data_IF_486559858600
#
_entry.id   IF_486559858600
#
_cell.length_a   1.000
_cell.length_b   1.000
_cell.length_c   1.000
_cell.angle_alpha   90.00
_cell.angle_beta   90.00
_cell.angle_gamma   90.00
#
_symmetry.space_group_name_H-M   'P 1'
#
loop_
_entity.id
_entity.type
_entity.pdbx_description
1 polymer ?
#
# COMPACT_ATOMS: atom_id res chain seq x y z
N UNK A 1 4.59 -33.26 12.16
CA UNK A 1 3.65 -32.07 13.06
C UNK A 1 4.16 -30.89 11.83
N UNK A 2 2.32 -30.17 11.60
CA UNK A 2 1.80 -29.37 10.96
C UNK A 2 1.72 -28.17 11.30
N UNK A 3 2.86 -27.45 11.56
CA UNK A 3 2.55 -25.69 12.08
C UNK A 3 1.50 -25.17 11.04
N UNK A 4 0.77 -24.75 12.72
CA UNK A 4 -1.05 -24.02 11.45
C UNK A 4 -0.29 -22.85 11.00
N UNK A 5 -0.65 -22.07 10.43
CA UNK A 5 -0.22 -20.44 10.02
C UNK A 5 -1.54 -20.02 10.18
N UNK A 6 -1.32 -19.30 11.25
CA UNK A 6 -2.26 -18.30 11.87
C UNK A 6 -2.71 -17.03 11.40
N UNK A 7 -2.11 -16.36 10.05
CA UNK A 7 -2.52 -15.49 9.03
C UNK A 7 -2.00 -15.62 7.76
N UNK A 8 -2.66 -15.33 6.88
CA UNK A 8 -2.18 -15.48 5.60
C UNK A 8 -2.35 -13.58 4.99
N UNK A 9 -1.02 -12.88 4.76
CA UNK A 9 -1.40 -11.81 3.79
C UNK A 9 -0.82 -12.04 2.13
N UNK A 10 -1.61 -11.91 1.48
CA UNK A 10 -0.97 -11.62 -0.02
C UNK A 10 -0.97 -10.56 -0.18
N UNK A 11 0.50 -9.80 -0.92
CA UNK A 11 0.54 -8.76 -1.70
C UNK A 11 0.71 -8.59 -3.01
N UNK A 12 -0.72 -7.90 -3.24
CA UNK A 12 -0.45 -8.28 -5.29
C UNK A 12 0.63 -7.08 -5.76
N UNK A 13 1.11 -7.27 -6.56
CA UNK A 13 2.05 -6.79 -7.48
C UNK A 13 2.15 -7.17 -9.12
N UNK A 14 2.43 -6.24 -10.15
CA UNK A 14 2.18 -6.30 -11.12
C UNK A 14 2.71 -7.79 -12.11
N UNK A 15 3.85 -8.45 -11.44
CA UNK A 15 4.29 -9.07 -12.55
C UNK A 15 3.90 -10.54 -10.97
N UNK A 16 3.23 -10.50 -10.02
CA UNK A 16 3.01 -11.88 -9.39
C UNK A 16 2.48 -10.98 -8.33
N UNK A 17 2.76 -11.91 -7.09
CA UNK A 17 2.63 -11.69 -5.80
C UNK A 17 3.61 -11.90 -4.80
N UNK A 18 3.93 -10.97 -3.57
CA UNK A 18 4.12 -11.86 -2.38
C UNK A 18 3.35 -12.08 -0.79
N UNK A 19 3.22 -13.73 -0.75
CA UNK A 19 2.45 -13.82 0.27
C UNK A 19 3.08 -13.74 1.92
N UNK A 20 2.88 -13.63 2.79
CA UNK A 20 3.95 -13.48 4.10
C UNK A 20 2.27 -14.38 5.27
N UNK A 21 2.98 -14.84 5.89
CA UNK A 21 2.49 -15.90 6.98
C UNK A 21 3.24 -15.82 8.10
N UNK A 22 2.48 -16.35 9.19
CA UNK A 22 3.14 -16.43 10.77
C UNK A 22 2.82 -17.79 10.94
N UNK A 23 4.02 -18.34 11.57
CA UNK A 23 4.17 -19.88 12.03
C UNK A 23 4.24 -19.71 13.11
N UNK A 24 3.44 -20.39 14.02
CA UNK A 24 3.19 -20.80 15.55
C UNK A 24 3.79 -22.14 15.68
N UNK A 25 4.80 -21.92 16.68
CA UNK A 25 5.72 -23.12 16.78
C UNK A 25 4.93 -23.65 18.27
N UNK A 26 4.57 -24.63 17.74
CA UNK A 26 3.72 -25.39 19.03
C UNK A 26 5.20 -26.46 19.27
N UNK A 27 6.08 -25.94 20.02
CA UNK A 27 6.70 -26.55 20.43
C UNK A 27 7.16 -26.31 22.32
N UNK A 28 6.03 -27.03 22.43
CA UNK A 28 6.44 -27.16 24.04
C UNK A 28 7.31 -28.01 24.56
N UNK A 29 8.30 -27.69 24.79
CA UNK A 29 9.29 -28.17 25.83
C UNK A 29 8.96 -27.71 27.19
N UNK A 30 8.54 -28.42 27.82
CA UNK A 30 8.22 -28.80 29.31
C UNK A 30 9.24 -28.21 29.91
N UNK A 31 8.88 -26.65 30.13
CA UNK A 31 9.96 -25.94 31.70
C UNK A 31 10.32 -24.73 31.03
N UNK A 32 10.29 -24.21 29.92
CA UNK A 32 10.80 -22.98 29.57
C UNK A 32 9.61 -21.60 29.36
N UNK A 33 9.53 -20.89 30.20
CA UNK A 33 8.74 -19.74 29.96
C UNK A 33 7.94 -19.41 28.59
N UNK A 34 6.55 -19.57 28.66
CA UNK A 34 5.76 -19.32 28.05
C UNK A 34 6.22 -17.80 26.77
N UNK A 35 6.72 -18.12 25.62
CA UNK A 35 7.20 -17.01 24.54
C UNK A 35 6.26 -17.71 23.50
N UNK A 36 5.90 -17.26 22.95
CA UNK A 36 5.36 -17.93 21.57
C UNK A 36 6.22 -17.64 20.60
N UNK A 37 6.81 -17.90 20.11
CA UNK A 37 7.84 -16.84 19.00
C UNK A 37 6.97 -17.43 17.44
N UNK A 38 6.42 -16.47 17.00
CA UNK A 38 6.54 -16.23 15.89
C UNK A 38 7.14 -16.20 14.77
N UNK A 39 6.90 -17.12 14.07
CA UNK A 39 8.27 -16.54 12.90
C UNK A 39 7.77 -16.18 11.57
N UNK A 40 8.27 -14.90 11.33
CA UNK A 40 6.90 -14.58 10.40
C UNK A 40 7.93 -15.15 8.71
N UNK A 41 7.24 -15.36 7.54
CA UNK A 41 7.73 -15.84 6.39
C UNK A 41 7.47 -15.05 5.16
N UNK A 42 8.22 -14.93 4.23
CA UNK A 42 7.87 -14.36 3.03
C UNK A 42 8.48 -14.76 2.09
N UNK A 43 7.46 -14.65 0.74
CA UNK A 43 8.06 -15.66 -0.27
C UNK A 43 7.35 -14.76 -1.88
N UNK A 44 8.04 -14.27 -2.72
CA UNK A 44 7.34 -14.14 -4.26
C UNK A 44 7.02 -14.93 -5.03
N UNK A 45 5.94 -14.71 -5.53
CA UNK A 45 5.62 -15.87 -6.64
C UNK A 45 5.55 -14.77 -8.08
N UNK A 46 6.07 -15.59 -8.72
CA UNK A 46 5.92 -14.67 -10.12
C UNK A 46 4.37 -15.04 -10.89
N UNK A 47 3.68 -14.40 -11.36
CA UNK A 47 2.53 -14.73 -12.31
C UNK A 47 2.28 -13.66 -13.07
N UNK A 48 1.76 -14.37 -14.33
CA UNK A 48 1.03 -13.29 -15.62
C UNK A 48 -0.69 -13.15 -15.16
N UNK A 49 -1.20 -12.32 -14.71
CA UNK A 49 -2.93 -12.41 -13.61
C UNK A 49 -3.41 -12.44 -15.47
N UNK A 50 -2.93 -12.36 -16.51
CA UNK A 50 -4.31 -12.45 -17.44
C UNK A 50 -3.83 -13.85 -17.87
N UNK A 51 -3.43 -14.96 -17.07
CA UNK A 51 -3.19 -16.45 -16.94
C UNK A 51 -3.58 -16.98 -15.73
N UNK A 52 -3.81 -16.27 -14.68
CA UNK A 52 -4.29 -16.41 -13.22
C UNK A 52 -4.76 -17.96 -13.02
N UNK A 53 -6.20 -18.04 -13.54
CA UNK A 53 -7.19 -18.94 -13.10
C UNK A 53 -6.30 -20.29 -14.20
N UNK A 54 -5.19 -20.35 -14.97
CA UNK A 54 -4.98 -21.81 -15.80
C UNK A 54 -4.00 -21.82 -14.70
N UNK A 55 -3.11 -21.04 -14.24
CA UNK A 55 -2.05 -20.92 -13.54
C UNK A 55 -1.93 -21.31 -11.91
N UNK A 56 -2.72 -20.96 -11.22
CA UNK A 56 -3.61 -21.12 -9.94
C UNK A 56 -3.27 -22.61 -9.30
N UNK A 57 -3.37 -23.54 -9.60
CA UNK A 57 -3.45 -25.15 -9.38
C UNK A 57 -2.23 -25.53 -9.42
N UNK A 58 -0.95 -24.96 -10.44
CA UNK A 58 0.13 -25.14 -10.33
C UNK A 58 1.10 -24.48 -9.08
N UNK A 59 0.65 -23.32 -9.10
CA UNK A 59 1.13 -22.34 -7.77
C UNK A 59 0.71 -22.91 -6.53
N UNK A 60 -0.84 -23.48 -6.25
CA UNK A 60 -0.81 -24.25 -4.95
C UNK A 60 -0.04 -25.44 -4.91
N UNK A 61 0.37 -25.99 -6.21
CA UNK A 61 0.89 -27.35 -5.72
C UNK A 61 2.28 -27.10 -5.24
N UNK A 62 2.88 -25.95 -5.81
CA UNK A 62 4.20 -25.45 -5.16
C UNK A 62 3.94 -25.18 -4.30
N UNK A 63 3.16 -24.32 -3.58
CA UNK A 63 2.97 -23.24 -2.47
C UNK A 63 2.11 -23.96 -1.56
N UNK A 64 1.60 -25.44 -0.92
CA UNK A 64 0.93 -26.35 -0.14
C UNK A 64 -0.09 -25.00 0.36
N UNK A 65 1.01 -24.03 1.57
CA UNK A 65 0.25 -22.89 2.30
C UNK A 65 -1.05 -22.07 2.55
N UNK A 66 -0.86 -21.93 0.26
CA UNK A 66 -2.03 -21.37 -0.09
C UNK A 66 -3.60 -22.19 -0.49
N UNK A 67 -3.21 -23.26 0.25
CA UNK A 67 -4.35 -24.04 -0.30
C UNK A 67 -5.34 -24.23 0.57
N UNK A 68 -5.11 -24.30 2.13
CA UNK A 68 -6.08 -24.12 3.15
C UNK A 68 -5.52 -23.04 3.99
N UNK A 69 -5.65 -21.77 3.91
CA UNK A 69 -5.20 -20.58 5.05
C UNK A 69 -5.85 -20.93 6.11
N UNK A 70 -5.36 -20.63 7.44
CA UNK A 70 -6.48 -20.95 9.44
C UNK A 70 -6.35 -19.44 9.09
N UNK A 71 -8.07 -19.04 8.85
CA UNK A 71 -8.63 -18.00 9.07
C UNK A 71 -9.08 -17.07 7.50
N UNK A 72 -8.61 -15.84 7.87
CA UNK A 72 -9.23 -14.28 6.83
C UNK A 72 -7.73 -14.11 6.21
N UNK A 73 -8.02 -14.40 5.10
CA UNK A 73 -6.87 -14.40 3.92
C UNK A 73 -7.04 -12.67 3.55
N UNK A 74 -5.69 -11.66 4.06
CA UNK A 74 -5.58 -10.41 3.83
C UNK A 74 -5.34 -10.33 2.45
N UNK A 75 -5.33 -9.47 1.63
CA UNK A 75 -5.19 -9.10 0.43
C UNK A 75 -4.57 -7.82 0.12
N UNK A 76 -3.76 -7.27 0.47
CA UNK A 76 -3.21 -5.99 0.11
C UNK A 76 -3.02 -6.01 -1.76
N UNK A 77 -3.53 -5.00 -2.44
CA UNK A 77 -3.75 -4.74 -3.58
C UNK A 77 -3.10 -3.19 -3.85
N UNK A 78 -2.27 -3.17 -5.11
CA UNK A 78 -2.22 -1.61 -5.66
C UNK A 78 -3.31 -1.25 -6.15
N UNK A 79 -3.52 0.20 -6.16
CA UNK A 79 -4.90 0.75 -6.05
C UNK A 79 -4.34 1.46 -7.14
N UNK A 80 -4.57 1.41 -8.78
CA UNK A 80 -4.06 2.67 -9.57
C UNK A 80 -5.04 4.31 -9.38
N UNK A 81 -6.30 3.89 -8.95
CA UNK A 81 -7.13 4.71 -9.06
C UNK A 81 -7.97 4.87 -7.70
N UNK A 82 -7.76 6.18 -6.88
CA UNK A 82 -8.25 5.87 -5.78
C UNK A 82 -8.78 7.95 -5.26
N UNK A 83 -9.73 8.36 -4.87
CA UNK A 83 -9.93 9.83 -4.71
C UNK A 83 -10.09 9.58 -2.99
N UNK A 84 -9.76 11.23 -2.14
CA UNK A 84 -10.03 11.50 -1.24
C UNK A 84 -11.73 11.83 -0.95
N UNK A 85 -12.21 11.15 0.05
CA UNK A 85 -13.81 11.41 0.47
C UNK A 85 -13.54 12.37 1.48
N UNK A 86 -13.95 13.65 1.47
CA UNK A 86 -14.32 14.52 2.24
C UNK A 86 -14.93 13.91 3.87
N UNK A 87 -14.14 14.10 5.13
CA UNK A 87 -14.86 13.78 6.60
C UNK A 87 -16.49 13.85 6.64
N UNK A 88 -17.45 13.29 6.64
CA UNK A 88 -18.56 12.97 6.92
C UNK A 88 -19.78 12.72 5.94
N UNK A 89 -19.33 12.46 4.65
CA UNK A 89 -19.39 12.05 3.45
C UNK A 89 -19.41 10.26 3.25
N UNK A 90 -19.13 9.76 4.16
CA UNK A 90 -19.19 7.96 3.49
C UNK A 90 -20.12 7.14 4.31
N UNK A 91 -20.44 6.47 3.30
CA UNK A 91 -21.80 5.82 3.49
C UNK A 91 -22.33 5.49 2.11
N UNK A 92 -23.21 5.17 1.73
CA UNK A 92 -23.90 5.18 0.12
C UNK A 92 -23.61 5.95 -0.59
N UNK A 93 -23.08 7.33 -0.28
CA UNK A 93 -23.16 7.92 -0.93
C UNK A 93 -21.55 8.14 -1.69
N UNK A 94 -20.81 6.72 -1.14
CA UNK A 94 -19.14 6.89 -1.80
C UNK A 94 -19.42 6.31 -3.79
N UNK A 95 -20.55 5.92 -3.87
CA UNK A 95 -20.75 5.08 -5.78
C UNK A 95 -20.72 6.11 -6.24
N UNK A 96 -21.58 8.14 -5.84
CA UNK A 96 -21.95 9.38 -6.24
C UNK A 96 -20.47 9.36 -6.43
N UNK A 97 -19.72 9.27 -5.90
CA UNK A 97 -18.08 10.40 -5.44
C UNK A 97 -17.25 9.28 -6.48
N UNK A 98 -17.26 8.13 -6.91
CA UNK A 98 -16.88 7.48 -7.37
C UNK A 98 -16.86 7.62 -8.85
N UNK A 99 -18.18 7.91 -9.23
CA UNK A 99 -18.89 7.96 -10.11
C UNK A 99 -18.65 9.82 -10.78
N UNK A 100 -18.51 10.54 -10.14
CA UNK A 100 -18.14 12.21 -10.26
C UNK A 100 -16.96 11.90 -10.54
N UNK A 101 -16.04 11.01 -9.90
CA UNK A 101 -14.41 11.56 -10.40
C UNK A 101 -13.59 10.85 -10.57
N UNK A 102 -14.63 9.54 -11.00
CA UNK A 102 -14.24 8.45 -12.04
C UNK A 102 -14.19 8.25 -13.12
N UNK A 103 -14.93 9.60 -14.09
CA UNK A 103 -15.45 9.67 -15.82
C UNK A 103 -13.46 9.47 -16.37
N UNK A 104 -12.74 9.53 -15.75
CA UNK A 104 -11.43 9.66 -16.55
C UNK A 104 -11.17 8.31 -16.92
N UNK A 105 -11.69 7.01 -15.38
CA UNK A 105 -11.38 5.97 -15.36
C UNK A 105 -12.11 4.85 -16.03
N UNK A 106 -12.24 4.86 -17.13
CA UNK A 106 -13.44 4.30 -18.00
C UNK A 106 -14.31 3.05 -17.62
N UNK A 107 -15.12 2.40 -17.71
CA UNK A 107 -15.81 0.79 -17.69
C UNK A 107 -15.68 1.06 -16.11
N UNK A 108 -16.92 1.41 -15.80
CA UNK A 108 -17.58 0.93 -14.34
C UNK A 108 -17.57 -0.35 -14.13
N UNK A 109 -17.82 -1.59 -15.36
CA UNK A 109 -18.15 -2.57 -15.69
C UNK A 109 -16.66 -3.68 -15.31
N UNK A 110 -15.75 -3.08 -15.30
CA UNK A 110 -14.34 -3.34 -14.79
C UNK A 110 -13.78 -3.40 -13.64
N UNK A 111 -14.32 -2.43 -12.54
CA UNK A 111 -13.82 -1.58 -11.20
C UNK A 111 -14.93 -2.16 -10.52
N UNK A 112 -14.19 -2.55 -9.20
CA UNK A 112 -15.50 -2.59 -8.11
C UNK A 112 -14.85 -1.06 -7.36
N UNK A 113 -15.62 -0.46 -6.83
CA UNK A 113 -15.90 0.75 -5.98
C UNK A 113 -15.84 -0.04 -4.54
N UNK A 114 -14.38 0.73 -3.24
CA UNK A 114 -15.03 0.72 -1.95
C UNK A 114 -13.98 2.17 -1.32
N UNK A 115 -14.95 2.29 -0.20
CA UNK A 115 -14.27 3.38 0.69
C UNK A 115 -13.81 2.97 1.85
N UNK A 116 -12.92 3.22 2.18
CA UNK A 116 -12.15 3.21 3.80
C UNK A 116 -12.04 4.29 4.27
N UNK A 117 -12.45 4.59 5.63
CA UNK A 117 -12.67 5.10 6.37
C UNK A 117 -10.66 5.06 7.17
N UNK A 118 -10.13 6.53 7.27
CA UNK A 118 -8.74 6.84 7.68
C UNK A 118 -8.99 6.69 9.08
N UNK A 119 -10.18 7.18 9.66
CA UNK A 119 -10.46 7.12 11.03
C UNK A 119 -11.55 8.03 11.55
N UNK A 120 -11.88 7.78 13.00
CA UNK A 120 -12.83 8.56 13.12
C UNK A 120 -13.10 9.95 12.85
N UNK A 121 -14.16 10.59 11.73
CA UNK A 121 -14.45 12.04 11.70
C UNK A 121 -13.13 12.29 10.71
N UNK A 122 -12.41 11.21 10.30
CA UNK A 122 -10.99 11.79 9.19
C UNK A 122 -12.21 11.38 7.96
N UNK A 123 -11.03 11.88 6.68
CA UNK A 123 -11.59 11.76 5.62
C UNK A 123 -11.27 10.22 5.22
N UNK A 124 -11.98 9.85 4.27
CA UNK A 124 -11.83 8.25 3.47
C UNK A 124 -10.87 8.35 2.19
N UNK A 125 -11.17 7.10 1.65
CA UNK A 125 -10.61 6.71 0.39
C UNK A 125 -11.59 6.14 -0.04
N UNK A 126 -12.17 6.21 -1.61
CA UNK A 126 -12.51 6.03 -2.59
C UNK A 126 -11.50 4.83 -3.42
N UNK A 127 -11.97 3.83 -3.51
CA UNK A 127 -11.01 3.21 -4.45
C UNK A 127 -11.29 1.94 -5.21
N UNK A 128 -10.60 1.73 -6.45
CA UNK A 128 -11.13 0.96 -7.30
C UNK A 128 -9.90 -0.23 -7.15
N UNK A 129 -10.64 -1.55 -8.06
CA UNK A 129 -9.85 -2.71 -8.02
C UNK A 129 -10.67 -3.51 -8.63
N UNK A 130 -10.26 -4.22 -9.69
CA UNK A 130 -10.67 -4.94 -10.49
C UNK A 130 -11.79 -6.07 -10.35
N UNK A 131 -13.04 -5.98 -10.88
CA UNK A 131 -13.66 -7.00 -10.48
C UNK A 131 -13.21 -8.91 -10.80
N UNK A 132 -12.76 -8.84 -11.88
CA UNK A 132 -11.98 -9.88 -12.56
C UNK A 132 -11.29 -10.83 -11.33
N UNK A 133 -10.10 -9.95 -10.72
CA UNK A 133 -9.16 -10.49 -10.11
C UNK A 133 -9.76 -10.57 -8.62
N UNK A 134 -10.90 -9.63 -8.13
CA UNK A 134 -11.45 -10.14 -6.79
C UNK A 134 -12.07 -10.92 -6.81
N UNK A 135 -13.02 -11.69 -7.75
CA UNK A 135 -14.29 -12.51 -8.37
C UNK A 135 -13.22 -13.82 -8.00
N UNK A 136 -11.73 -13.82 -8.42
CA UNK A 136 -10.76 -14.86 -8.84
C UNK A 136 -10.70 -15.48 -7.49
N UNK A 137 -9.98 -14.49 -6.78
CA UNK A 137 -9.45 -14.07 -5.10
C UNK A 137 -10.35 -14.78 -4.08
N UNK A 138 -12.19 -14.02 -4.41
CA UNK A 138 -13.20 -14.78 -3.42
C UNK A 138 -13.77 -16.20 -3.83
N UNK A 139 -12.89 -16.77 -5.02
CA UNK A 139 -13.18 -17.92 -5.18
C UNK A 139 -11.84 -19.36 -4.95
N UNK A 140 -11.10 -18.61 -4.71
CA UNK A 140 -9.96 -19.76 -4.29
C UNK A 140 -9.18 -19.28 -2.92
N UNK A 141 -10.36 -18.26 -1.85
CA UNK A 141 -10.01 -18.77 -0.42
C UNK A 141 -11.29 -18.36 0.08
N UNK A 142 -11.65 -19.23 1.21
CA UNK A 142 -12.95 -18.99 1.98
C UNK A 142 -13.44 -17.79 2.49
N UNK A 143 -12.34 -16.87 2.94
CA UNK A 143 -12.38 -15.78 3.29
C UNK A 143 -11.51 -14.82 2.98
N UNK A 144 -12.05 -14.00 2.70
CA UNK A 144 -10.26 -12.69 1.85
C UNK A 144 -11.48 -11.32 1.92
N UNK A 145 -10.46 -10.67 2.77
CA UNK A 145 -10.76 -9.42 2.85
C UNK A 145 -9.38 -8.39 2.32
N UNK A 146 -9.83 -7.72 1.36
CA UNK A 146 -9.54 -6.90 0.23
C UNK A 146 -8.86 -5.37 0.83
N UNK A 147 -7.66 -4.83 0.65
CA UNK A 147 -7.07 -3.51 1.52
C UNK A 147 -6.07 -2.78 0.57
N UNK A 148 -6.50 -2.29 0.00
CA UNK A 148 -5.69 -1.08 -0.95
C UNK A 148 -4.32 -0.66 0.01
N UNK A 149 -3.12 -1.00 -0.48
CA UNK A 149 -1.98 -0.66 -0.22
C UNK A 149 -1.66 1.17 0.36
N UNK A 150 -2.23 1.88 -0.73
CA UNK A 150 -2.32 3.39 -0.13
C UNK A 150 -3.14 3.30 1.31
N UNK A 151 -3.77 2.66 2.09
CA UNK A 151 -4.77 2.64 3.12
C UNK A 151 -3.88 2.50 4.07
N UNK A 152 -2.63 1.01 4.37
CA UNK A 152 -2.10 1.51 5.81
C UNK A 152 -1.13 2.51 5.80
N UNK A 153 -0.56 2.60 4.20
CA UNK A 153 0.20 4.14 4.29
C UNK A 153 -0.22 5.31 4.76
N UNK A 154 -1.38 5.57 4.08
CA UNK A 154 -1.67 6.96 4.31
C UNK A 154 -2.13 7.05 5.57
N UNK A 155 -2.60 5.58 6.42
CA UNK A 155 -3.03 5.49 7.84
C UNK A 155 -1.47 6.29 8.45
N UNK A 156 -0.44 5.48 8.48
CA UNK A 156 0.71 6.03 9.29
C UNK A 156 1.30 7.32 8.62
N UNK A 157 1.12 7.69 7.65
CA UNK A 157 1.44 8.86 7.24
C UNK A 157 0.52 10.06 7.89
N UNK A 158 -0.52 10.00 8.32
CA UNK A 158 -1.67 10.68 8.97
C UNK A 158 -1.31 10.36 10.43
N UNK A 159 -1.26 9.56 11.10
CA UNK A 159 -0.54 9.38 12.43
C UNK A 159 1.03 9.98 12.55
N UNK A 160 2.03 10.31 11.91
CA UNK A 160 2.97 10.62 12.23
C UNK A 160 2.89 12.10 11.87
N UNK A 161 1.70 12.98 11.20
CA UNK A 161 1.66 14.15 11.20
C UNK A 161 1.10 14.58 12.51
N UNK A 162 0.12 13.42 12.89
CA UNK A 162 -0.92 14.06 14.19
C UNK A 162 0.16 14.07 15.13
N UNK A 163 1.32 13.78 15.66
CA UNK A 163 2.96 13.84 15.89
C UNK A 163 3.66 14.90 15.95
N UNK A 164 3.36 15.83 14.93
CA UNK A 164 4.34 16.85 14.51
C UNK A 164 3.38 18.24 14.38
N UNK A 165 4.01 19.18 14.44
CA UNK A 165 3.74 20.54 13.61
C UNK A 165 4.40 20.93 12.38
N UNK A 166 3.29 21.09 11.51
CA UNK A 166 4.22 20.95 9.53
C UNK A 166 3.42 20.04 8.87
N UNK A 167 3.80 20.10 7.96
CA UNK A 167 3.77 19.10 6.53
C UNK A 167 4.03 17.64 7.02
N UNK A 168 3.74 16.51 6.34
CA UNK A 168 4.04 15.13 6.82
C UNK A 168 3.78 15.12 5.12
N UNK A 169 4.78 14.67 4.72
CA UNK A 169 4.56 13.97 3.04
C UNK A 169 5.36 12.53 2.89
N UNK A 170 4.14 11.94 2.41
CA UNK A 170 4.78 10.07 2.43
C UNK A 170 4.81 10.54 0.74
N UNK A 171 5.64 9.39 0.77
CA UNK A 171 6.10 8.66 -0.64
C UNK A 171 6.11 7.01 -0.67
N UNK A 172 5.45 6.68 -1.31
CA UNK A 172 5.60 5.25 -1.41
C UNK A 172 5.77 4.73 -2.74
N UNK A 173 6.99 4.72 -3.02
CA UNK A 173 7.51 3.70 -4.12
C UNK A 173 6.58 2.24 -4.47
N UNK A 174 6.16 1.88 -5.42
CA UNK A 174 5.60 0.89 -6.50
C UNK A 174 5.42 0.80 -7.69
N UNK A 175 5.45 -0.83 -8.15
CA UNK A 175 6.18 -0.74 -9.33
C UNK A 175 5.00 -0.41 -10.42
N UNK A 176 6.10 0.83 -11.25
CA UNK A 176 5.49 1.49 -12.70
C UNK A 176 4.52 2.52 -11.87
N UNK A 177 4.98 3.28 -10.77
CA UNK A 177 4.43 4.50 -9.90
C UNK A 177 5.08 4.76 -8.98
N UNK A 178 4.03 5.83 -7.74
CA UNK A 178 4.11 6.20 -6.46
C UNK A 178 3.07 6.47 -6.34
N UNK A 179 2.85 6.41 -4.83
CA UNK A 179 1.82 6.96 -3.90
C UNK A 179 2.57 8.52 -3.82
N UNK A 180 1.20 9.81 -3.22
CA UNK A 180 1.46 10.78 -2.17
C UNK A 180 0.53 10.58 -1.64
N UNK A 181 0.94 10.85 -0.16
CA UNK A 181 -0.27 10.99 0.65
C UNK A 181 0.86 12.62 1.71
N UNK A 182 -0.40 13.57 1.26
CA UNK A 182 -0.36 15.24 2.05
C UNK A 182 -0.64 15.23 2.98
N UNK A 183 -0.45 15.23 4.25
CA UNK A 183 -0.99 15.51 5.74
C UNK A 183 -0.16 16.82 6.49
N UNK A 184 -1.53 17.53 7.18
CA UNK A 184 -1.07 18.53 8.17
C UNK A 184 -1.93 18.63 9.55
N UNK A 185 -1.31 18.12 10.47
CA UNK A 185 -1.68 18.09 11.67
C UNK A 185 -2.51 17.08 11.73
N UNK A 186 -2.48 16.05 11.42
CA UNK A 186 -3.56 14.54 11.87
C UNK A 186 -4.65 14.95 10.45
N UNK A 187 -4.32 15.83 9.75
CA UNK A 187 -5.50 15.67 8.50
C UNK A 187 -5.24 15.69 7.48
N UNK A 188 -5.52 15.15 6.67
CA UNK A 188 -4.99 14.18 4.97
C UNK A 188 -5.59 15.39 3.90
N UNK A 189 -4.62 16.23 3.77
CA UNK A 189 -5.40 17.13 2.29
C UNK A 189 -4.95 16.12 0.98
N UNK A 190 -4.16 15.72 0.50
CA UNK A 190 -4.30 14.91 -0.52
C UNK A 190 -3.60 13.64 0.03
N UNK A 191 -4.33 12.51 -1.47
CA UNK A 191 -3.66 11.50 -1.28
C UNK A 191 -3.76 11.36 -3.36
N UNK A 192 -2.47 11.24 -3.87
CA UNK A 192 -2.10 10.91 -5.58
C UNK A 192 -1.50 9.57 -5.99
N UNK A 193 -1.86 8.90 -6.92
CA UNK A 193 -1.31 7.93 -7.57
C UNK A 193 -0.65 8.66 -8.63
N UNK A 194 0.49 8.45 -8.87
CA UNK A 194 1.45 8.73 -10.57
C UNK A 194 2.19 7.42 -11.18
N UNK A 195 1.59 7.29 -12.12
CA UNK A 195 2.21 6.32 -13.07
C UNK A 195 3.24 6.82 -13.70
N UNK A 196 4.00 5.90 -14.17
CA UNK A 196 4.77 5.90 -15.26
C UNK A 196 5.10 4.58 -16.25
N UNK A 197 5.45 5.18 -17.07
CA UNK A 197 5.90 3.52 -18.55
C UNK A 197 6.99 3.21 -17.62
N UNK A 198 6.68 1.53 -17.35
CA UNK A 198 7.97 0.67 -17.14
C UNK A 198 9.59 0.39 -17.86
N UNK A 199 9.20 1.43 -19.37
CA UNK A 199 10.00 1.12 -19.97
C UNK A 199 11.05 2.06 -19.75
N UNK A 200 11.27 3.13 -19.31
CA UNK A 200 12.05 3.91 -19.04
C UNK A 200 13.09 3.83 -17.48
N UNK A 201 14.25 4.48 -17.50
CA UNK A 201 15.23 4.11 -17.03
C UNK A 201 15.14 4.95 -15.49
N UNK A 202 15.45 4.09 -14.72
CA UNK A 202 14.72 4.47 -12.93
C UNK A 202 15.62 6.07 -12.98
N UNK A 203 16.24 6.29 -12.93
CA UNK A 203 16.77 8.23 -13.10
C UNK A 203 15.56 9.04 -13.79
N UNK A 204 15.18 8.24 -14.52
CA UNK A 204 13.76 8.86 -15.04
C UNK A 204 12.37 9.37 -14.19
N UNK A 205 12.65 7.41 -13.66
CA UNK A 205 11.52 7.39 -12.75
C UNK A 205 11.52 8.69 -11.25
N UNK A 206 12.76 8.49 -11.05
CA UNK A 206 13.39 9.77 -10.01
C UNK A 206 13.08 10.88 -9.97
N UNK A 207 13.21 11.38 -11.44
CA UNK A 207 12.96 12.71 -11.94
C UNK A 207 11.61 13.19 -11.37
N UNK A 208 10.52 12.17 -11.82
CA UNK A 208 9.24 12.13 -11.78
C UNK A 208 8.80 12.43 -10.26
N UNK A 209 9.02 11.24 -9.52
CA UNK A 209 8.94 11.67 -8.18
C UNK A 209 8.90 12.83 -7.75
N UNK A 210 10.71 13.55 -8.35
CA UNK A 210 10.77 14.87 -7.95
C UNK A 210 10.02 15.78 -8.08
N UNK A 211 9.59 15.17 -9.23
CA UNK A 211 8.50 16.62 -9.89
C UNK A 211 7.38 16.32 -9.68
N UNK A 212 6.67 15.39 -8.81
CA UNK A 212 5.39 15.49 -8.63
C UNK A 212 5.61 15.50 -7.32
N UNK A 213 6.42 15.61 -6.17
CA UNK A 213 6.52 15.81 -4.86
C UNK A 213 6.86 17.49 -4.94
N UNK A 214 7.47 18.24 -5.92
CA UNK A 214 7.16 19.34 -5.63
C UNK A 214 6.12 20.19 -6.36
N UNK A 215 5.04 19.04 -7.17
CA UNK A 215 3.56 19.96 -7.62
C UNK A 215 2.97 19.64 -6.19
N UNK A 216 2.83 18.37 -5.76
CA UNK A 216 2.06 18.24 -5.09
C UNK A 216 2.19 19.44 -3.24
N UNK A 217 3.38 19.49 -3.21
CA UNK A 217 3.79 20.80 -1.73
C UNK A 217 3.75 22.04 -2.94
N UNK A 218 4.14 22.36 -4.18
CA UNK A 218 3.59 24.05 -4.42
C UNK A 218 2.14 24.32 -4.66
N UNK A 219 1.38 23.14 -5.14
CA UNK A 219 0.18 23.27 -5.40
C UNK A 219 -1.06 23.28 -4.12
N UNK A 220 -0.16 22.90 -2.78
CA UNK A 220 -1.17 22.65 -1.81
C UNK A 220 -1.17 24.20 -1.12
N UNK A 221 -2.46 24.41 -0.46
CA UNK A 221 -2.90 25.68 0.07
C UNK A 221 -2.32 25.79 1.42
N UNK A 222 -1.10 25.11 1.31
CA UNK A 222 0.10 25.23 2.54
C UNK A 222 0.80 26.17 3.20
N UNK A 223 0.69 26.60 4.33
CA UNK A 223 1.80 27.58 4.50
C UNK A 223 3.98 26.86 4.58
N UNK A 224 4.08 27.03 3.53
CA UNK A 224 5.25 26.89 3.22
C UNK A 224 6.02 27.21 4.06
N UNK A 225 6.28 28.00 5.07
CA UNK A 225 7.22 28.38 5.89
C UNK A 225 7.15 26.97 6.86
N UNK A 226 6.13 26.06 7.08
CA UNK A 226 6.12 25.36 7.97
C UNK A 226 7.10 23.82 7.89
N UNK A 227 7.81 23.38 8.74
CA UNK A 227 8.55 22.07 8.53
C UNK A 227 8.16 20.76 7.86
N UNK A 228 8.62 20.39 7.21
CA UNK A 228 8.25 19.64 6.15
C UNK A 228 8.86 18.12 6.67
N UNK A 229 8.17 16.67 6.94
CA UNK A 229 8.40 15.76 7.09
C UNK A 229 8.30 14.71 6.03
N UNK A 230 9.30 14.05 4.88
CA UNK A 230 9.41 13.14 4.41
C UNK A 230 9.26 12.17 4.82
N UNK A 231 7.88 11.09 4.70
CA UNK A 231 7.91 9.27 5.13
C UNK A 231 8.19 9.01 3.51
N UNK A 232 9.10 7.62 3.26
CA UNK A 232 9.74 7.09 2.31
C UNK A 232 9.44 5.65 2.22
N UNK A 233 8.14 4.93 1.88
CA UNK A 233 8.40 3.75 1.42
C UNK A 233 8.83 2.70 0.44
N UNK A 234 9.19 1.64 0.45
CA UNK A 234 9.21 0.95 -0.61
C UNK A 234 8.40 -0.19 -0.76
N UNK A 235 7.36 0.16 -1.62
CA UNK A 235 6.62 -0.39 -2.39
C UNK A 235 6.85 -1.84 -3.27
N UNK A 236 7.93 -2.00 -3.66
CA UNK A 236 8.82 -3.12 -4.48
C UNK A 236 9.46 -3.45 -4.02
N UNK A 237 9.36 -4.71 -4.19
CA UNK A 237 9.77 -5.71 -4.13
C UNK A 237 11.42 -6.14 -4.63
N UNK A 238 12.32 -5.55 -3.42
CA UNK A 238 13.54 -5.99 -3.71
C UNK A 238 14.56 -4.50 -4.53
N UNK A 239 13.71 -4.01 -4.55
CA UNK A 239 15.10 -2.43 -5.22
C UNK A 239 15.51 -1.32 -3.54
N UNK A 240 16.21 -2.16 -2.97
CA UNK A 240 16.66 -0.73 -2.04
C UNK A 240 17.62 0.28 -1.93
N UNK A 241 17.96 0.09 -3.76
CA UNK A 241 18.60 0.87 -4.34
C UNK A 241 17.64 2.35 -4.99
N UNK A 242 16.35 1.93 -4.80
CA UNK A 242 15.45 3.47 -5.26
C UNK A 242 15.95 4.07 -4.44
N UNK A 243 15.22 3.59 -3.40
CA UNK A 243 15.05 4.73 -1.83
C UNK A 243 15.85 5.42 -1.28
N UNK A 244 17.34 4.63 -1.31
CA UNK A 244 18.28 4.86 -1.43
C UNK A 244 18.46 6.44 -2.02
N UNK A 245 18.73 6.03 -3.63
CA UNK A 245 19.02 7.16 -4.27
C UNK A 245 17.63 8.42 -4.23
N UNK A 246 16.74 8.37 -4.00
CA UNK A 246 15.81 9.21 -4.21
C UNK A 246 15.96 10.09 -2.67
N UNK A 247 16.29 9.12 -1.41
CA UNK A 247 16.56 9.83 -0.55
C UNK A 247 18.01 11.09 -0.38
N UNK A 248 19.03 10.37 -1.38
CA UNK A 248 20.17 11.49 -1.85
C UNK A 248 19.92 12.47 -2.51
N UNK A 249 19.17 12.08 -3.60
CA UNK A 249 18.28 13.18 -4.45
C UNK A 249 17.40 14.05 -3.54
N UNK A 250 16.30 13.81 -2.54
CA UNK A 250 15.92 14.55 -1.71
C UNK A 250 16.53 15.67 -0.74
N UNK A 251 17.52 15.28 -0.19
CA UNK A 251 18.59 15.80 0.42
C UNK A 251 19.47 16.92 -0.29
N UNK A 252 19.75 16.67 -1.56
CA UNK A 252 20.56 17.47 -2.71
C UNK A 252 19.67 18.66 -2.93
N UNK A 253 18.43 18.53 -3.30
CA UNK A 253 17.20 19.37 -3.58
C UNK A 253 16.31 20.21 -2.62
N UNK A 254 16.55 19.48 -1.54
CA UNK A 254 15.73 20.68 -0.29
C UNK A 254 16.64 20.11 1.05
N UNK A 255 17.77 21.42 0.51
CA UNK A 255 18.82 21.30 1.76
C UNK A 255 18.30 22.71 2.86
N UNK A 256 16.81 22.74 2.65
CA UNK A 256 16.63 24.14 4.40
C UNK A 256 16.88 22.58 5.44
N UNK A 257 16.94 23.39 6.78
CA UNK A 257 16.92 22.63 7.73
C UNK A 257 16.20 22.40 8.29
N UNK A 258 14.90 22.71 7.71
CA UNK A 258 13.48 22.11 8.34
C UNK A 258 12.80 20.98 7.55
N UNK A 259 13.57 20.00 6.67
CA UNK A 259 13.23 18.99 5.85
C UNK A 259 13.64 17.72 6.47
N UNK A 260 13.01 16.81 7.22
CA UNK A 260 13.26 15.86 8.04
C UNK A 260 12.62 14.50 6.90
N UNK A 261 13.73 13.98 6.61
CA UNK A 261 13.58 12.85 5.68
C UNK A 261 13.57 11.11 6.80
N UNK A 262 12.86 10.59 6.91
CA UNK A 262 12.79 8.82 7.20
C UNK A 262 12.01 7.63 5.74
N UNK A 263 12.57 6.81 6.59
CA UNK A 263 12.53 5.91 5.69
C UNK A 263 11.57 4.45 6.39
N UNK A 264 10.34 4.39 5.93
CA UNK A 264 9.50 3.33 7.31
C UNK A 264 10.14 1.89 6.37
N UNK A 265 10.15 1.24 7.56
CA UNK A 265 10.15 -0.34 7.52
C UNK A 265 9.50 -0.69 6.67
N UNK A 266 10.01 -1.57 5.71
CA UNK A 266 9.25 -2.75 4.37
C UNK A 266 7.63 -3.20 4.76
N UNK A 267 7.89 -4.03 6.50
CA UNK A 267 6.90 -4.55 7.16
C UNK A 267 6.13 -3.38 7.87
N UNK A 268 5.91 -2.18 7.44
CA UNK A 268 4.82 -1.74 8.21
C UNK A 268 3.09 -2.30 7.82
N UNK A 269 3.40 -2.82 6.35
CA UNK A 269 2.07 -3.09 5.98
C UNK A 269 1.48 -4.17 7.01
N UNK A 270 1.73 -4.95 7.44
CA UNK A 270 1.90 -6.14 8.62
C UNK A 270 1.48 -5.98 9.41
N UNK A 271 1.49 -4.24 10.59
CA UNK A 271 1.24 -4.11 11.86
C UNK A 271 -0.10 -3.89 11.96
#
# INVERSE_FOLDING_TARGET
>A
MTSAVSSLTLRLTADGFVYLYDLSDEETEAGAQEGYHTRRQSQFVPIDWSRVSALWGDIIAQHPILSDPEGEVRVLYPASHYVVIPSGMSGEQDVHWWRLTAPIFADEEQYYSDSYALGDGKPGLAVGFSHLLKGFLQRSFVACRFIPTILPFAQRVLRQSSLQTGLSLGVELIEGGCDLVLCQSGNLLRANHYSWPRYRSWQHHLYQVLYFLSKVYLDSSVDHSAPVSIILSDGTAGTDSLVGELLQALHRQFTTADWDVSVMPIDYWYA
#
